data_IF_642083460301
#
_entry.id   IF_642083460301
#
_cell.length_a   1.000
_cell.length_b   1.000
_cell.length_c   1.000
_cell.angle_alpha   90.00
_cell.angle_beta   90.00
_cell.angle_gamma   90.00
#
_symmetry.space_group_name_H-M   'P 1'
#
loop_
_entity.id
_entity.type
_entity.pdbx_description
1 polymer ?
#
# COMPACT_ATOMS: atom_id res chain seq x y z
N UNK A 1 5.98 -34.89 -31.58
CA UNK A 1 5.90 -33.42 -31.24
C UNK A 1 5.91 -33.46 -29.84
N UNK A 2 6.40 -32.60 -29.65
CA UNK A 2 6.54 -32.87 -27.68
C UNK A 2 4.90 -31.94 -27.15
N UNK A 3 5.44 -32.76 -25.87
CA UNK A 3 4.05 -32.71 -25.04
C UNK A 3 4.08 -30.85 -24.78
N UNK A 4 3.04 -30.10 -25.13
CA UNK A 4 3.00 -29.04 -24.94
C UNK A 4 2.99 -28.53 -23.58
N UNK A 5 2.21 -29.32 -22.16
CA UNK A 5 2.08 -28.72 -21.13
C UNK A 5 3.90 -28.59 -20.99
N UNK A 6 4.72 -29.60 -21.18
CA UNK A 6 6.24 -29.70 -21.12
C UNK A 6 6.97 -28.45 -21.82
N UNK A 7 5.99 -28.21 -22.67
CA UNK A 7 6.83 -26.98 -23.49
C UNK A 7 6.55 -25.97 -22.46
N UNK A 8 5.17 -25.25 -22.21
CA UNK A 8 4.43 -24.40 -21.42
C UNK A 8 4.78 -24.14 -19.88
N UNK A 9 5.40 -25.81 -18.87
CA UNK A 9 6.09 -25.63 -17.94
C UNK A 9 7.79 -25.20 -17.92
N UNK A 10 8.06 -25.59 -18.82
CA UNK A 10 9.49 -24.89 -19.11
C UNK A 10 9.37 -23.58 -19.38
N UNK A 11 8.82 -22.97 -20.05
CA UNK A 11 8.89 -21.48 -19.78
C UNK A 11 7.99 -20.34 -18.87
N UNK A 12 7.30 -21.31 -18.34
CA UNK A 12 6.79 -21.24 -16.88
C UNK A 12 8.20 -20.96 -15.71
N UNK A 13 9.02 -21.82 -16.28
CA UNK A 13 10.14 -22.12 -15.07
C UNK A 13 11.27 -20.40 -15.49
N UNK A 14 11.20 -20.11 -16.74
CA UNK A 14 12.06 -18.76 -16.97
C UNK A 14 11.18 -17.40 -16.56
N UNK A 15 10.19 -17.60 -15.72
CA UNK A 15 9.04 -16.85 -15.63
C UNK A 15 9.22 -16.41 -13.64
N UNK A 16 9.85 -17.63 -12.82
CA UNK A 16 10.17 -17.49 -11.71
C UNK A 16 10.94 -16.62 -11.32
N UNK A 17 11.08 -16.45 -10.00
CA UNK A 17 11.56 -15.49 -9.22
C UNK A 17 12.88 -15.45 -9.04
N UNK A 18 13.96 -14.64 -9.41
CA UNK A 18 15.04 -15.01 -9.37
C UNK A 18 15.27 -15.07 -7.58
N UNK A 19 16.36 -15.73 -7.03
CA UNK A 19 16.18 -16.40 -5.60
C UNK A 19 17.82 -16.25 -5.11
N UNK A 20 18.14 -15.63 -3.73
CA UNK A 20 19.30 -15.91 -3.41
C UNK A 20 18.97 -16.78 -2.06
N UNK A 21 20.16 -17.85 -2.00
CA UNK A 21 20.20 -18.50 -0.69
C UNK A 21 21.05 -17.85 0.08
N UNK A 22 20.59 -17.43 1.60
CA UNK A 22 21.44 -16.80 2.26
C UNK A 22 21.45 -17.02 3.61
N UNK A 23 22.50 -18.15 4.76
CA UNK A 23 22.26 -18.56 6.03
C UNK A 23 21.03 -20.02 5.71
N UNK A 24 21.11 -20.81 4.57
CA UNK A 24 20.08 -21.91 4.84
C UNK A 24 18.39 -21.04 3.92
N UNK A 25 18.38 -20.06 4.17
CA UNK A 25 16.83 -19.27 3.54
C UNK A 25 17.35 -18.66 2.71
N UNK A 26 16.36 -18.71 1.72
CA UNK A 26 15.88 -17.90 0.32
C UNK A 26 14.95 -17.01 0.32
N UNK A 27 15.85 -16.32 0.14
CA UNK A 27 15.69 -14.80 -0.18
C UNK A 27 15.21 -14.34 -1.65
N UNK A 28 14.20 -13.51 -2.25
CA UNK A 28 13.76 -12.89 -3.67
C UNK A 28 15.03 -11.58 -3.93
N UNK A 29 15.54 -12.24 -4.88
CA UNK A 29 16.20 -10.87 -5.47
C UNK A 29 15.46 -9.38 -5.89
N UNK A 30 16.10 -8.50 -5.08
CA UNK A 30 15.24 -7.42 -5.43
C UNK A 30 15.49 -6.71 -6.77
N UNK A 31 14.87 -6.85 -8.10
CA UNK A 31 15.39 -6.42 -9.00
C UNK A 31 13.94 -6.03 -9.82
N UNK A 32 13.79 -5.31 -10.82
CA UNK A 32 13.51 -4.66 -11.73
C UNK A 32 12.10 -6.36 -12.49
N UNK A 33 13.13 -7.13 -12.93
CA UNK A 33 12.35 -8.37 -13.56
C UNK A 33 11.22 -8.73 -12.67
N UNK A 34 12.21 -8.86 -11.08
CA UNK A 34 11.27 -9.31 -10.22
C UNK A 34 10.01 -9.05 -9.75
N UNK A 35 10.47 -7.30 -10.09
CA UNK A 35 9.28 -6.33 -9.60
C UNK A 35 8.20 -6.78 -10.46
N UNK A 36 8.72 -6.35 -11.90
CA UNK A 36 7.58 -7.07 -12.84
C UNK A 36 6.79 -7.87 -13.05
N UNK A 37 7.33 -9.58 -13.06
CA UNK A 37 6.67 -10.50 -12.56
C UNK A 37 5.38 -10.46 -11.76
N UNK A 38 5.75 -9.82 -10.80
CA UNK A 38 4.75 -9.55 -9.58
C UNK A 38 3.49 -8.51 -10.17
N UNK A 39 3.88 -7.52 -10.47
CA UNK A 39 2.90 -6.28 -11.44
C UNK A 39 2.30 -7.54 -12.16
N UNK A 40 2.56 -8.06 -12.68
CA UNK A 40 1.94 -9.09 -14.10
C UNK A 40 1.02 -9.92 -13.50
N UNK A 41 1.94 -10.01 -12.19
CA UNK A 41 0.63 -11.05 -11.36
C UNK A 41 -0.55 -10.66 -11.23
N UNK A 42 -0.39 -9.38 -10.00
CA UNK A 42 -1.37 -8.75 -9.59
C UNK A 42 -2.30 -8.20 -10.62
N UNK A 43 -1.75 -7.26 -11.31
CA UNK A 43 -2.97 -7.17 -12.60
C UNK A 43 -3.65 -8.02 -13.33
N UNK A 44 -3.44 -9.65 -13.02
CA UNK A 44 -4.75 -10.92 -13.53
C UNK A 44 -4.85 -11.39 -12.78
N UNK A 45 -5.11 -10.70 -11.55
CA UNK A 45 -5.36 -10.99 -9.84
C UNK A 45 -6.56 -10.65 -10.29
N UNK A 46 -8.08 -11.47 -10.23
CA UNK A 46 -9.39 -11.18 -10.20
C UNK A 46 -9.78 -10.34 -8.75
N UNK A 47 -8.40 -10.80 -7.54
CA UNK A 47 -9.03 -10.24 -6.64
C UNK A 47 -8.31 -8.54 -6.57
N UNK A 48 -7.95 -8.06 -7.30
CA UNK A 48 -6.99 -6.49 -7.21
C UNK A 48 -7.57 -5.77 -9.08
N UNK A 49 -8.35 -6.81 -9.46
CA UNK A 49 -8.52 -6.27 -10.51
C UNK A 49 -9.29 -4.85 -10.79
N UNK A 50 -9.89 -4.86 -9.95
CA UNK A 50 -11.07 -3.76 -9.52
C UNK A 50 -10.27 -2.58 -8.69
N UNK A 51 -9.41 -2.76 -7.82
CA UNK A 51 -8.46 -1.84 -7.03
C UNK A 51 -8.04 -0.79 -7.51
N UNK A 52 -7.07 -1.09 -8.99
CA UNK A 52 -6.82 -0.46 -10.17
C UNK A 52 -7.62 0.09 -10.83
N UNK A 53 -8.98 -0.16 -11.23
CA UNK A 53 -9.78 1.00 -12.07
C UNK A 53 -9.95 2.43 -11.48
N UNK A 54 -9.75 3.00 -11.78
CA UNK A 54 -10.22 4.64 -12.20
C UNK A 54 -11.32 4.92 -12.61
N UNK A 55 -11.91 3.99 -13.22
CA UNK A 55 -13.67 4.57 -13.53
C UNK A 55 -14.36 3.62 -12.77
N UNK A 56 -13.90 2.51 -11.82
CA UNK A 56 -14.81 2.12 -11.10
C UNK A 56 -15.20 2.52 -9.73
N UNK A 57 -15.93 4.07 -9.80
CA UNK A 57 -17.05 4.44 -8.76
C UNK A 57 -17.90 3.67 -7.99
N UNK A 58 -18.99 4.16 -7.43
CA UNK A 58 -20.29 3.58 -6.37
C UNK A 58 -20.86 3.61 -7.52
N UNK A 59 -21.51 1.70 -7.18
CA UNK A 59 -22.40 1.57 -7.90
C UNK A 59 -24.10 0.86 -7.31
N UNK A 60 -25.01 1.54 -7.49
CA UNK A 60 -26.40 1.34 -6.81
C UNK A 60 -26.86 0.00 -7.62
N UNK A 61 -27.94 -0.68 -7.12
CA UNK A 61 -28.92 -1.59 -7.61
C UNK A 61 -30.17 -0.59 -8.08
N UNK A 62 -31.31 -1.27 -8.39
CA UNK A 62 -32.54 -0.81 -8.37
C UNK A 62 -33.32 -0.27 -7.63
N UNK A 63 -32.84 -0.74 -6.54
CA UNK A 63 -33.55 -0.21 -5.25
C UNK A 63 -33.01 1.08 -4.95
N UNK A 64 -31.86 1.60 -5.48
CA UNK A 64 -31.34 2.67 -5.24
C UNK A 64 -30.01 2.18 -3.39
N UNK A 65 -29.63 0.86 -3.60
CA UNK A 65 -28.96 0.72 -2.68
C UNK A 65 -27.53 0.33 -2.82
N UNK A 66 -26.35 0.33 -2.06
CA UNK A 66 -25.56 1.13 -2.88
C UNK A 66 -24.37 -0.93 -2.33
N UNK A 67 -24.41 -1.19 -4.08
CA UNK A 67 -23.76 -2.52 -4.32
C UNK A 67 -22.11 -2.32 -4.35
N UNK A 68 -21.33 -1.46 -4.05
CA UNK A 68 -20.20 -1.54 -4.59
C UNK A 68 -19.88 -0.16 -4.15
N UNK A 69 -18.76 0.29 -3.54
CA UNK A 69 -18.41 1.47 -2.69
C UNK A 69 -17.40 2.04 -3.81
N UNK A 70 -17.14 1.89 -4.71
CA UNK A 70 -16.35 2.22 -5.62
C UNK A 70 -14.53 2.08 -5.61
N UNK A 71 -13.70 2.03 -6.09
CA UNK A 71 -12.45 1.69 -5.97
C UNK A 71 -11.25 2.51 -5.71
N UNK A 72 -10.21 2.19 -4.50
CA UNK A 72 -8.99 3.08 -4.37
C UNK A 72 -8.59 3.51 -5.05
N UNK A 73 -8.45 3.25 -6.67
CA UNK A 73 -7.95 4.29 -7.70
C UNK A 73 -9.01 5.10 -8.28
N UNK A 74 -10.35 4.63 -7.99
CA UNK A 74 -11.47 5.73 -8.17
C UNK A 74 -11.56 6.84 -7.25
N UNK A 75 -11.44 7.02 -5.99
CA UNK A 75 -11.50 7.85 -5.20
C UNK A 75 -10.11 8.53 -5.15
N UNK A 76 -9.18 7.96 -5.19
CA UNK A 76 -7.60 8.84 -5.00
C UNK A 76 -7.77 9.73 -6.14
N UNK A 77 -8.49 9.41 -7.39
CA UNK A 77 -7.94 9.95 -8.56
C UNK A 77 -9.13 11.25 -8.36
N UNK A 78 -10.06 10.70 -7.93
CA UNK A 78 -11.30 12.11 -7.59
C UNK A 78 -11.04 12.69 -6.83
N UNK A 79 -9.62 12.44 -5.78
CA UNK A 79 -9.36 13.43 -4.41
C UNK A 79 -8.10 14.15 -5.49
N UNK A 80 -7.45 13.82 -6.24
CA UNK A 80 -6.31 14.16 -6.99
C UNK A 80 -6.77 15.30 -7.76
N UNK A 81 -8.11 15.43 -8.42
CA UNK A 81 -8.59 16.35 -9.21
C UNK A 81 -9.18 17.60 -8.28
N UNK A 82 -9.65 17.30 -7.18
CA UNK A 82 -9.92 18.62 -6.29
C UNK A 82 -8.64 19.17 -5.48
N UNK A 83 -7.90 18.28 -5.29
CA UNK A 83 -7.11 18.64 -4.28
C UNK A 83 -5.70 19.52 -5.43
N UNK A 84 -5.50 18.67 -6.05
CA UNK A 84 -3.97 18.78 -6.99
C UNK A 84 -4.22 19.54 -8.51
N UNK A 85 -5.87 19.03 -9.05
CA UNK A 85 -6.02 19.85 -10.10
C UNK A 85 -7.13 21.06 -9.94
N UNK A 86 -7.53 21.55 -8.76
CA UNK A 86 -8.51 22.24 -8.43
C UNK A 86 -9.68 22.33 -9.48
N UNK A 87 -10.55 21.03 -9.79
CA UNK A 87 -11.62 20.75 -10.64
C UNK A 87 -12.57 20.45 -9.48
N UNK A 88 -13.94 20.56 -9.79
CA UNK A 88 -14.93 20.52 -9.46
C UNK A 88 -15.33 18.82 -9.84
N UNK A 89 -15.86 18.26 -8.14
CA UNK A 89 -16.57 16.91 -9.26
C UNK A 89 -17.58 17.16 -8.11
N UNK A 90 -19.19 16.08 -8.39
CA UNK A 90 -19.62 15.76 -7.65
C UNK A 90 -19.93 15.02 -6.70
N UNK A 91 -19.19 14.97 -5.30
CA UNK A 91 -18.21 14.61 -4.41
C UNK A 91 -17.93 16.03 -3.16
N UNK A 92 -18.52 16.24 -2.01
CA UNK A 92 -17.67 17.11 -1.34
C UNK A 92 -15.95 16.15 -0.55
N UNK A 93 -15.43 16.91 0.01
CA UNK A 93 -13.90 16.56 0.49
C UNK A 93 -14.60 15.47 1.19
N UNK A 94 -15.47 15.79 2.04
CA UNK A 94 -15.10 14.54 3.17
C UNK A 94 -16.05 13.02 2.98
N UNK A 95 -16.99 13.47 1.64
CA UNK A 95 -17.41 12.25 0.70
C UNK A 95 -16.20 11.42 0.01
N UNK A 96 -15.17 12.51 -0.36
CA UNK A 96 -13.86 11.54 -1.31
C UNK A 96 -13.04 11.14 -0.32
N UNK A 97 -12.78 11.53 1.07
CA UNK A 97 -11.90 11.18 2.06
C UNK A 97 -13.29 9.76 2.35
N UNK A 98 -14.32 9.48 2.66
CA UNK A 98 -15.03 8.96 3.32
C UNK A 98 -14.96 7.66 2.13
N UNK A 99 -15.17 8.01 1.17
CA UNK A 99 -14.89 6.67 0.10
C UNK A 99 -13.37 6.21 -0.58
N UNK A 100 -12.85 7.43 -0.24
CA UNK A 100 -10.93 6.48 -0.10
C UNK A 100 -11.07 5.37 0.74
N UNK A 101 -11.18 6.28 2.40
CA UNK A 101 -10.91 5.02 3.22
C UNK A 101 -12.15 3.25 3.42
N UNK A 102 -12.83 3.74 3.28
CA UNK A 102 -13.95 2.78 3.11
C UNK A 102 -13.45 2.01 1.76
N UNK A 103 -12.51 1.92 0.93
CA UNK A 103 -12.15 1.51 -0.45
C UNK A 103 -10.98 1.09 0.13
N UNK A 104 -9.67 1.65 0.46
CA UNK A 104 -8.68 0.87 0.90
C UNK A 104 -8.52 -0.06 1.80
N UNK A 105 -9.70 0.43 3.13
CA UNK A 105 -10.04 -0.61 4.27
C UNK A 105 -10.44 -1.91 3.24
N UNK A 106 -11.08 -2.19 2.65
CA UNK A 106 -12.06 -3.42 2.22
C UNK A 106 -10.75 -3.83 1.13
N UNK A 107 -10.13 -3.42 0.11
CA UNK A 107 -9.54 -3.77 -0.67
C UNK A 107 -8.13 -4.56 -0.03
N UNK A 108 -7.46 -3.81 1.01
CA UNK A 108 -6.45 -4.24 2.18
C UNK A 108 -7.01 -4.63 3.21
N UNK A 109 -8.09 -5.25 3.20
CA UNK A 109 -8.57 -6.30 4.60
C UNK A 109 -7.72 -5.92 5.91
N UNK A 110 -7.76 -4.36 6.06
CA UNK A 110 -7.27 -3.84 7.02
C UNK A 110 -8.36 -3.74 8.71
N UNK A 111 -9.45 -4.07 8.21
CA UNK A 111 -10.22 -4.56 9.69
C UNK A 111 -10.64 -3.23 10.02
N UNK A 112 -10.44 -2.18 9.72
CA UNK A 112 -10.68 -1.03 9.97
C UNK A 112 -11.80 -0.64 11.55
N UNK A 113 -13.05 -1.31 11.01
CA UNK A 113 -14.04 -0.95 11.58
C UNK A 113 -14.31 -2.18 12.36
N UNK A 114 -13.61 -3.04 12.76
CA UNK A 114 -13.66 -4.13 13.44
C UNK A 114 -14.42 -3.40 15.10
N UNK A 115 -14.06 -2.45 15.22
CA UNK A 115 -14.18 -1.97 16.68
C UNK A 115 -15.65 -1.15 16.30
N UNK A 116 -16.47 -0.82 15.41
CA UNK A 116 -17.49 -0.32 14.70
C UNK A 116 -17.23 1.11 15.01
N UNK A 117 -16.19 1.88 15.07
CA UNK A 117 -15.90 3.11 14.96
C UNK A 117 -14.98 3.96 14.14
N UNK A 118 -13.62 2.80 13.80
CA UNK A 118 -12.70 3.23 12.95
C UNK A 118 -12.89 4.21 11.97
N UNK A 119 -13.49 3.57 10.79
CA UNK A 119 -13.78 4.18 9.54
C UNK A 119 -14.33 5.90 9.81
N UNK A 120 -15.27 5.72 10.62
CA UNK A 120 -16.08 7.43 11.32
C UNK A 120 -15.19 8.40 11.93
N UNK A 121 -14.13 7.43 12.50
CA UNK A 121 -12.75 8.45 13.23
C UNK A 121 -12.12 8.74 12.21
N UNK A 122 -11.60 7.72 11.61
CA UNK A 122 -10.25 8.00 10.91
C UNK A 122 -10.68 8.90 9.73
N UNK A 123 -12.26 9.09 9.35
CA UNK A 123 -12.45 10.05 8.49
C UNK A 123 -12.52 11.53 8.54
N UNK A 124 -12.80 11.28 10.03
CA UNK A 124 -13.20 12.49 10.66
C UNK A 124 -11.38 13.37 11.22
N UNK A 125 -10.63 12.36 11.32
CA UNK A 125 -9.22 12.64 11.45
C UNK A 125 -8.75 13.04 10.06
N UNK A 126 -8.65 12.53 9.13
CA UNK A 126 -8.10 13.40 7.67
C UNK A 126 -8.67 14.46 7.20
N UNK A 127 -10.28 14.36 7.24
CA UNK A 127 -10.74 15.74 7.52
C UNK A 127 -10.20 16.86 8.03
N UNK A 128 -10.12 16.39 9.29
CA UNK A 128 -9.76 17.58 10.21
C UNK A 128 -8.06 18.75 9.55
N UNK A 129 -7.77 17.89 8.68
CA UNK A 129 -6.37 18.53 7.81
C UNK A 129 -6.86 19.73 6.79
N UNK A 130 -6.11 20.65 7.09
CA UNK A 130 -6.44 21.35 5.61
C UNK A 130 -6.03 21.17 4.84
N UNK A 131 -6.26 21.19 3.06
CA UNK A 131 -6.01 20.84 2.32
C UNK A 131 -4.39 20.70 1.86
N UNK A 132 -3.98 22.25 2.22
CA UNK A 132 -2.70 22.45 1.80
C UNK A 132 -1.71 21.67 2.72
N UNK A 133 -2.12 21.30 3.89
CA UNK A 133 -1.56 20.46 5.07
C UNK A 133 -1.25 19.30 4.45
N UNK A 134 -2.52 19.01 4.30
CA UNK A 134 -2.90 17.74 3.74
C UNK A 134 -1.65 16.81 2.60
N UNK A 135 -1.80 17.56 1.53
CA UNK A 135 -0.83 17.59 0.56
C UNK A 135 0.89 17.73 0.85
N UNK A 136 0.66 18.76 1.74
CA UNK A 136 2.45 18.53 2.11
C UNK A 136 2.95 17.55 3.19
N UNK A 137 2.13 16.61 3.87
CA UNK A 137 1.91 15.69 4.59
C UNK A 137 2.61 14.33 3.96
N UNK A 138 1.76 14.14 2.54
CA UNK A 138 1.29 13.40 1.46
C UNK A 138 3.19 13.57 1.04
N UNK A 139 3.34 14.91 0.56
CA UNK A 139 4.40 14.94 -0.45
C UNK A 139 5.80 14.75 0.55
N UNK A 140 5.65 15.07 1.90
CA UNK A 140 6.66 15.06 2.78
C UNK A 140 6.21 14.13 4.26
N UNK A 141 6.81 13.06 3.97
CA UNK A 141 6.75 11.92 5.54
C UNK A 141 6.76 12.25 6.32
N UNK A 142 8.30 13.05 6.56
CA UNK A 142 8.66 13.57 7.75
C UNK A 142 8.01 14.64 8.43
N UNK A 143 6.92 15.14 7.48
CA UNK A 143 6.67 16.69 7.85
C UNK A 143 5.90 16.39 9.50
N UNK A 144 6.55 16.98 10.58
CA UNK A 144 6.19 17.13 12.23
C UNK A 144 6.23 15.45 12.58
N UNK A 145 7.54 14.63 12.34
CA UNK A 145 7.43 14.05 12.37
C UNK A 145 6.42 13.01 12.45
N UNK A 146 5.97 12.22 10.91
CA UNK A 146 5.11 11.48 10.51
C UNK A 146 3.30 11.89 10.99
N UNK A 147 3.32 13.10 11.10
CA UNK A 147 2.08 13.73 11.57
C UNK A 147 0.89 12.67 10.96
N UNK A 148 0.74 13.22 9.66
CA UNK A 148 -0.41 12.09 9.23
C UNK A 148 -0.62 10.59 9.63
N UNK A 149 0.17 10.00 9.19
CA UNK A 149 0.75 8.94 9.75
C UNK A 149 0.09 8.06 11.31
N UNK A 150 0.79 9.62 11.94
CA UNK A 150 0.41 9.30 13.65
C UNK A 150 -1.24 9.42 13.48
N UNK A 151 -1.73 10.98 13.07
CA UNK A 151 -2.88 11.30 13.36
C UNK A 151 -3.85 9.92 13.22
N UNK A 152 -3.71 9.51 11.92
CA UNK A 152 -4.69 8.30 11.22
C UNK A 152 -4.22 6.84 12.16
N UNK A 153 -3.06 6.83 12.60
CA UNK A 153 -2.96 5.28 13.98
C UNK A 153 -3.25 5.72 15.34
N UNK A 154 -3.89 6.80 15.47
CA UNK A 154 -3.72 6.71 16.81
C UNK A 154 -5.00 5.86 17.14
N UNK A 155 -5.16 5.63 18.38
CA UNK A 155 -5.74 4.37 19.31
C UNK A 155 -7.60 4.94 19.04
N UNK A 156 -8.85 4.10 18.65
CA UNK A 156 -9.55 4.57 18.40
C UNK A 156 -10.53 4.47 19.65
N UNK A 157 -12.00 5.48 20.01
CA UNK A 157 -12.29 5.67 20.92
C UNK A 157 -13.28 4.67 21.57
N UNK A 158 -13.41 3.38 20.87
CA UNK A 158 -14.22 2.43 20.87
C UNK A 158 -13.72 1.92 22.47
N UNK A 159 -14.72 2.12 23.17
CA UNK A 159 -14.95 0.89 24.45
C UNK A 159 -14.24 0.07 25.02
N UNK A 160 -14.42 -0.92 24.09
CA UNK A 160 -14.31 -2.32 23.98
C UNK A 160 -13.26 -2.39 22.82
N UNK A 161 -11.78 -2.98 22.81
CA UNK A 161 -10.97 -3.48 21.31
C UNK A 161 -10.77 -2.01 20.93
N UNK A 162 -10.37 -1.02 21.11
CA UNK A 162 -9.60 0.24 20.57
C UNK A 162 -8.40 -0.14 19.96
N UNK A 163 -8.03 -0.02 18.82
CA UNK A 163 -6.77 -0.23 17.99
C UNK A 163 -6.17 0.98 17.59
N UNK A 164 -5.10 0.21 17.84
CA UNK A 164 -4.25 1.30 16.78
C UNK A 164 -4.60 0.76 15.46
N UNK A 165 -4.26 1.89 13.96
CA UNK A 165 -4.66 1.58 13.16
C UNK A 165 -3.18 1.92 11.81
N UNK A 166 -2.20 1.44 12.18
CA UNK A 166 -0.97 2.02 11.81
C UNK A 166 -0.51 1.17 10.21
N UNK A 167 -1.34 -0.23 9.91
CA UNK A 167 -1.29 -0.73 8.68
C UNK A 167 -2.33 0.07 7.99
N UNK A 168 -3.55 0.45 7.85
CA UNK A 168 -4.43 1.06 7.92
C UNK A 168 -4.03 2.43 7.17
N UNK A 169 -2.93 3.55 8.21
CA UNK A 169 -2.51 4.86 7.78
C UNK A 169 -1.92 4.82 6.69
N UNK A 170 -0.56 3.89 7.03
CA UNK A 170 0.57 3.45 5.76
C UNK A 170 0.11 2.80 4.04
N UNK A 171 -1.06 2.11 4.21
CA UNK A 171 -1.50 1.99 3.12
C UNK A 171 -2.73 3.18 2.34
N UNK A 172 -3.13 3.91 3.49
CA UNK A 172 -4.20 4.92 3.11
C UNK A 172 -3.08 5.96 1.89
N UNK A 173 -1.78 6.69 3.53
CA UNK A 173 -0.89 7.40 2.80
C UNK A 173 -0.16 7.07 1.53
N UNK A 174 0.13 5.80 1.15
CA UNK A 174 0.52 4.75 0.14
C UNK A 174 -0.29 5.41 -1.44
N UNK A 175 -1.05 4.74 -1.19
CA UNK A 175 -2.35 5.06 -2.29
C UNK A 175 -2.62 6.59 -2.51
N UNK A 176 -2.88 7.07 -1.61
CA UNK A 176 -2.97 8.97 -1.34
C UNK A 176 -1.79 9.22 -2.93
N UNK A 177 -0.54 8.88 -2.18
CA UNK A 177 0.55 9.53 -3.15
C UNK A 177 0.75 9.00 -4.36
N UNK A 178 0.26 7.46 -4.51
CA UNK A 178 0.59 6.70 -5.54
C UNK A 178 -0.67 7.30 -7.14
N UNK A 179 -1.78 8.26 -6.57
CA UNK A 179 -2.83 8.59 -7.62
C UNK A 179 -2.61 9.89 -7.53
N UNK A 180 -2.62 10.66 -6.35
CA UNK A 180 -2.38 12.27 -6.54
C UNK A 180 -1.56 12.70 -7.24
N UNK A 181 -0.34 12.10 -6.98
CA UNK A 181 0.95 12.23 -7.38
C UNK A 181 2.03 11.56 -8.69
N UNK A 182 0.92 10.85 -9.49
CA UNK A 182 1.11 9.95 -10.43
C UNK A 182 2.30 10.53 -11.19
N UNK A 183 3.44 10.20 -11.93
CA UNK A 183 4.38 10.57 -12.91
C UNK A 183 5.17 11.80 -11.95
N UNK A 184 5.28 11.90 -10.47
CA UNK A 184 5.92 12.83 -10.07
C UNK A 184 7.03 11.68 -8.83
N UNK A 185 8.34 12.54 -8.49
CA UNK A 185 8.75 12.17 -7.36
C UNK A 185 8.19 11.63 -5.79
N UNK A 186 6.71 12.11 -5.59
CA UNK A 186 6.20 12.00 -4.27
C UNK A 186 4.94 10.90 -4.82
N UNK A 187 5.29 10.21 -5.54
CA UNK A 187 4.40 9.32 -6.12
C UNK A 187 4.65 7.86 -5.09
N UNK A 188 6.10 7.84 -4.60
CA UNK A 188 6.18 6.63 -4.09
C UNK A 188 6.80 7.09 -2.37
N UNK A 189 6.22 7.94 -1.82
CA UNK A 189 6.83 8.78 -0.56
C UNK A 189 6.91 7.92 0.67
N UNK A 190 5.77 6.72 0.75
CA UNK A 190 5.13 6.03 2.08
C UNK A 190 5.57 4.17 1.49
N UNK A 191 6.27 3.88 2.23
CA UNK A 191 6.23 2.08 2.31
C UNK A 191 4.65 1.47 3.24
N UNK A 192 4.24 0.76 2.25
CA UNK A 192 2.93 -0.27 3.04
C UNK A 192 3.71 -0.66 4.22
N UNK A 193 3.25 -0.59 5.56
CA UNK A 193 3.56 -0.69 6.66
C UNK A 193 2.58 -2.52 6.93
N UNK A 194 3.43 -3.63 6.66
CA UNK A 194 2.32 -4.84 6.46
C UNK A 194 3.11 -5.35 7.74
N UNK A 195 2.53 -6.84 8.32
CA UNK A 195 3.37 -7.93 9.34
C UNK A 195 4.46 -9.16 8.68
N UNK A 196 3.94 -9.14 6.95
CA UNK A 196 4.77 -9.91 6.61
C UNK A 196 6.07 -9.48 6.19
N UNK A 197 5.97 -8.19 5.83
CA UNK A 197 7.62 -7.36 5.32
C UNK A 197 8.08 -7.21 6.81
N UNK A 198 7.07 -6.37 8.13
CA UNK A 198 8.17 -6.48 9.80
C UNK A 198 8.63 -8.02 9.68
N UNK A 199 7.99 -9.10 9.58
CA UNK A 199 8.97 -10.42 9.56
C UNK A 199 10.16 -10.37 8.69
N UNK A 200 10.00 -10.24 7.44
CA UNK A 200 11.10 -10.45 6.47
C UNK A 200 12.05 -9.34 6.35
N UNK A 201 11.76 -8.02 6.67
CA UNK A 201 12.91 -6.86 6.42
C UNK A 201 14.15 -7.33 7.46
N UNK A 202 14.44 -8.03 8.70
CA UNK A 202 14.96 -8.56 9.31
C UNK A 202 16.44 -9.25 8.92
N UNK A 203 15.36 -9.97 7.97
CA UNK A 203 16.52 -11.08 6.53
C UNK A 203 17.39 -10.33 6.06
N UNK A 204 16.44 -9.51 5.29
CA UNK A 204 17.23 -8.90 4.70
C UNK A 204 18.09 -7.66 4.66
N UNK A 205 18.10 -7.18 5.58
CA UNK A 205 18.38 -5.96 6.54
C UNK A 205 20.42 -6.90 6.96
N UNK A 206 20.06 -8.26 7.45
CA UNK A 206 21.23 -9.36 7.39
C UNK A 206 22.20 -9.19 6.34
N UNK A 207 21.20 -9.90 5.29
CA UNK A 207 21.89 -10.29 4.10
C UNK A 207 22.35 -9.01 3.40
N UNK A 208 21.79 -8.00 3.04
CA UNK A 208 23.03 -6.76 2.88
C UNK A 208 23.82 -6.19 4.21
N UNK A 209 24.06 -6.86 4.91
CA UNK A 209 25.18 -6.39 5.66
C UNK A 209 24.86 -4.94 6.45
N UNK A 210 23.57 -4.46 6.71
CA UNK A 210 23.29 -3.35 7.40
C UNK A 210 23.13 -3.49 8.75
N UNK A 211 24.04 -3.04 9.52
CA UNK A 211 24.17 -3.14 11.26
C UNK A 211 23.31 -2.40 11.53
N UNK A 212 22.76 -1.06 11.11
CA UNK A 212 21.66 -0.41 11.92
C UNK A 212 20.51 -0.72 12.28
N UNK A 213 20.25 -0.56 13.94
CA UNK A 213 19.22 -1.26 14.70
C UNK A 213 17.99 -0.44 14.53
N UNK A 214 16.78 -0.99 13.62
CA UNK A 214 15.62 -0.19 13.83
C UNK A 214 14.44 -1.12 14.57
N UNK A 215 13.53 0.09 15.23
CA UNK A 215 12.16 -0.43 15.84
C UNK A 215 11.70 -0.73 15.00
N UNK A 216 11.31 -1.86 13.93
CA UNK A 216 9.96 -1.66 13.17
C UNK A 216 8.40 -2.04 13.66
N UNK A 217 8.31 -1.83 14.89
CA UNK A 217 6.96 -1.15 15.34
C UNK A 217 6.86 0.46 15.49
N UNK A 218 7.62 1.14 14.95
CA UNK A 218 7.44 2.26 14.76
C UNK A 218 7.64 2.48 13.26
N UNK A 219 7.15 3.57 12.89
CA UNK A 219 6.92 3.68 11.35
C UNK A 219 7.94 4.15 10.46
N UNK A 220 9.02 4.77 11.23
CA UNK A 220 9.32 6.11 10.55
C UNK A 220 10.85 4.88 10.42
N UNK A 221 11.33 4.63 11.60
CA UNK A 221 12.19 3.48 11.63
C UNK A 221 11.94 1.98 10.91
N UNK A 222 11.00 1.86 10.45
CA UNK A 222 9.87 0.67 9.58
C UNK A 222 10.29 1.45 7.74
N UNK A 223 10.18 2.91 7.83
CA UNK A 223 10.07 3.41 6.45
C UNK A 223 11.87 3.17 6.21
N UNK A 224 12.56 3.69 6.73
CA UNK A 224 13.99 3.87 6.88
C UNK A 224 15.21 2.10 6.95
N UNK A 225 13.98 1.11 7.64
CA UNK A 225 14.97 0.09 7.23
C UNK A 225 14.44 -0.16 5.60
N UNK A 226 13.26 -0.27 5.23
CA UNK A 226 12.99 -0.36 3.85
C UNK A 226 14.17 0.45 2.87
N UNK A 227 14.16 1.83 2.80
CA UNK A 227 15.04 2.17 2.25
C UNK A 227 16.52 2.44 1.99
N UNK A 228 17.19 1.81 3.35
CA UNK A 228 18.45 1.01 3.69
C UNK A 228 18.19 0.05 2.94
N UNK A 229 17.41 -1.10 2.74
CA UNK A 229 17.53 -2.48 1.75
C UNK A 229 17.55 -2.42 0.68
N UNK A 230 16.71 -0.79 -0.20
CA UNK A 230 16.23 -0.62 -1.51
C UNK A 230 17.52 -0.20 -2.01
N UNK A 231 18.64 0.69 -1.15
CA UNK A 231 19.18 1.36 -1.74
C UNK A 231 20.61 0.42 -1.44
N UNK A 232 20.83 -0.67 -0.93
CA UNK A 232 21.87 -1.72 -1.03
C UNK A 232 21.45 -2.68 -1.88
N UNK A 233 20.64 -2.68 -2.65
CA UNK A 233 20.20 -3.66 -3.43
C UNK A 233 20.59 -3.28 -5.08
N UNK A 234 21.62 -4.35 -5.90
CA UNK A 234 22.08 -4.16 -6.79
C UNK A 234 21.13 -2.85 -7.96
N UNK A 235 19.86 -3.44 -7.93
CA UNK A 235 18.79 -2.33 -9.03
C UNK A 235 17.98 -1.83 -7.97
N UNK A 236 17.88 -0.42 -8.17
CA UNK A 236 17.16 0.41 -7.56
C UNK A 236 15.12 0.14 -8.04
N UNK A 237 14.39 -0.64 -6.90
CA UNK A 237 13.27 -0.55 -6.97
C UNK A 237 12.33 0.28 -6.26
N UNK A 238 10.36 0.59 -7.14
CA UNK A 238 10.29 1.41 -5.95
C UNK A 238 9.95 0.91 -4.59
N UNK A 239 9.08 1.63 -3.77
CA UNK A 239 8.71 1.16 -2.36
C UNK A 239 7.68 0.45 -2.55
N UNK A 240 6.50 0.50 -3.80
CA UNK A 240 5.62 -0.26 -4.00
C UNK A 240 6.00 -1.67 -4.56
N UNK A 241 6.94 -1.59 -5.19
CA UNK A 241 7.72 -2.68 -5.79
C UNK A 241 8.20 -3.40 -4.82
N UNK A 242 8.85 -3.36 -3.95
CA UNK A 242 9.02 -3.81 -2.93
C UNK A 242 8.35 -4.31 -2.13
N UNK A 243 6.93 -3.79 -1.76
CA UNK A 243 5.95 -4.25 -1.16
C UNK A 243 5.27 -5.33 -1.78
N UNK A 244 4.73 -5.06 -2.92
CA UNK A 244 4.48 -6.39 -3.92
C UNK A 244 5.55 -7.78 -3.96
N UNK A 245 6.67 -7.38 -4.43
CA UNK A 245 7.56 -8.29 -4.29
C UNK A 245 7.43 -9.20 -3.33
N UNK A 246 8.05 -8.28 -2.03
CA UNK A 246 8.50 -9.21 -0.53
C UNK A 246 7.02 -10.33 -0.08
N UNK A 247 5.59 -9.26 -0.27
CA UNK A 247 4.37 -10.05 0.22
C UNK A 247 4.22 -10.67 -0.56
N UNK A 248 4.28 -11.20 -1.83
CA UNK A 248 3.73 -12.02 -3.01
C UNK A 248 4.73 -13.31 -2.62
N UNK A 249 5.77 -12.80 -2.70
CA UNK A 249 7.18 -13.99 -2.20
C UNK A 249 6.57 -14.66 -1.16
N UNK A 250 6.63 -13.99 0.32
CA UNK A 250 6.73 -14.05 1.70
C UNK A 250 5.60 -14.60 1.95
N UNK A 251 4.24 -14.36 1.01
CA UNK A 251 2.49 -14.85 1.70
C UNK A 251 3.02 -16.52 1.62
N UNK A 252 2.64 -16.75 2.88
CA UNK A 252 2.69 -18.31 2.75
C UNK A 252 3.72 -19.72 2.62
N UNK A 253 5.16 -18.18 2.76
CA UNK A 253 6.24 -19.21 2.83
C UNK A 253 6.82 -18.96 3.91
N UNK A 254 6.45 -17.94 5.40
CA UNK A 254 6.89 -17.96 6.11
C UNK A 254 5.93 -19.03 7.60
#
# INVERSE_FOLDING_TARGET
MGNIIQKELRIAKTKMFEEVTYNNKKLVKLTTDNVAIVEAMIRNDSAYIKSTDISAGPKFDRKNQLVYGGSSAYWMTMLKSVLIKNKEVNYTYEELIKGAVEAVDRENSTHLNADKCGRTEIVRRICAFDCSELIECLRNPEYEDMKLVHEIARVTSAKFRARTNLSFASKFCHYACFYLFENTEYQDNYSIYDNILRTVLPMYLVYFNITERYDLRDYKQYRNAVDMIRNAADEKISRNGFDHLLWYYHKGRM
#
